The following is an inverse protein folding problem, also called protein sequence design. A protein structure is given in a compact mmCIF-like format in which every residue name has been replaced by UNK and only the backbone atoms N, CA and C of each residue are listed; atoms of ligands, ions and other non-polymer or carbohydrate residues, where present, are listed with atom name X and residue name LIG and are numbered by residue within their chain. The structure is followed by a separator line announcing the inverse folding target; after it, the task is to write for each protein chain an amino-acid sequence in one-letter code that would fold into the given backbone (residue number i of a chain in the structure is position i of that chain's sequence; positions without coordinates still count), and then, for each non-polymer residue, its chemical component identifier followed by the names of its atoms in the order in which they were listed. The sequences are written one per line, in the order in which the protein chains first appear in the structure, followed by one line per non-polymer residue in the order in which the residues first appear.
data_IF_962617078569
#
_entry.id   IF_962617078569
#
_cell.length_a   1.000
_cell.length_b   1.000
_cell.length_c   1.000
_cell.angle_alpha   90.00
_cell.angle_beta   90.00
_cell.angle_gamma   90.00
#
_symmetry.space_group_name_H-M   'P 1'
#
loop_
_entity.id
_entity.type
_entity.pdbx_description
1 polymer ?
#
# COMPACT_ATOMS: atom_id res chain seq x y z
N UNK A 1 23.30 -36.93 36.46
CA UNK A 1 22.02 -36.95 37.22
C UNK A 1 21.35 -36.15 35.95
N UNK A 2 20.15 -37.00 35.46
CA UNK A 2 18.92 -36.40 34.71
C UNK A 2 18.13 -36.33 35.18
N UNK A 3 17.51 -35.23 34.38
CA UNK A 3 15.90 -34.77 34.60
C UNK A 3 15.47 -33.54 33.70
N UNK A 4 14.82 -34.52 32.63
CA UNK A 4 13.64 -33.79 31.67
C UNK A 4 12.40 -34.75 32.25
N UNK A 5 10.94 -34.68 30.97
CA UNK A 5 10.80 -33.06 31.32
C UNK A 5 9.40 -32.99 31.83
N UNK A 6 8.84 -31.76 32.06
CA UNK A 6 7.21 -31.69 32.00
C UNK A 6 6.88 -30.76 31.32
N UNK A 7 6.03 -31.51 30.29
CA UNK A 7 4.84 -31.09 29.02
C UNK A 7 3.49 -31.00 29.90
N UNK A 8 2.93 -29.98 29.39
CA UNK A 8 1.06 -29.24 29.79
C UNK A 8 1.19 -28.60 28.79
N UNK A 9 0.05 -28.38 28.14
CA UNK A 9 -1.17 -29.05 27.91
C UNK A 9 -2.29 -28.32 26.87
N UNK A 10 -2.81 -28.93 26.16
CA UNK A 10 -3.31 -28.78 24.92
C UNK A 10 -4.51 -27.44 25.30
N UNK A 11 -4.88 -26.60 24.51
CA UNK A 11 -6.09 -25.92 24.40
C UNK A 11 -6.44 -25.55 23.16
N UNK A 12 -7.09 -26.46 22.43
CA UNK A 12 -8.11 -26.35 21.18
C UNK A 12 -9.27 -25.49 21.20
N UNK A 13 -9.16 -24.28 20.30
CA UNK A 13 -10.67 -23.63 20.66
C UNK A 13 -11.10 -23.51 18.89
N UNK A 14 -12.05 -24.32 18.43
CA UNK A 14 -12.61 -24.43 17.11
C UNK A 14 -12.71 -22.72 16.62
N UNK A 15 -13.09 -22.56 15.17
CA UNK A 15 -14.15 -21.13 15.02
C UNK A 15 -15.25 -21.35 15.33
N UNK A 16 -16.07 -20.16 14.93
CA UNK A 16 -17.22 -19.94 14.88
C UNK A 16 -17.72 -19.38 13.90
N UNK A 17 -18.42 -20.20 13.09
CA UNK A 17 -19.01 -19.77 11.26
C UNK A 17 -19.68 -19.24 12.06
N UNK A 18 -20.52 -17.81 11.18
CA UNK A 18 -21.39 -16.92 11.12
C UNK A 18 -22.06 -17.17 9.68
N UNK A 19 -22.90 -17.86 9.28
CA UNK A 19 -23.84 -17.23 8.04
C UNK A 19 -24.82 -16.55 8.27
N UNK A 20 -24.75 -15.75 7.63
CA UNK A 20 -26.38 -14.53 7.29
C UNK A 20 -26.58 -14.24 5.35
N UNK A 21 -27.52 -14.58 5.19
CA UNK A 21 -28.48 -14.48 4.49
C UNK A 21 -28.25 -13.19 3.35
N UNK A 22 -28.00 -13.03 2.19
CA UNK A 22 -29.53 -12.90 1.42
C UNK A 22 -30.31 -11.62 1.66
N UNK A 23 -30.41 -11.12 0.61
CA UNK A 23 -31.54 -9.83 0.82
C UNK A 23 -31.74 -10.11 -1.64
N UNK A 24 -32.44 -10.42 -1.97
CA UNK A 24 -33.03 -10.45 -3.34
C UNK A 24 -33.79 -9.11 -3.27
N UNK A 25 -33.75 -8.33 -4.07
CA UNK A 25 -34.83 -6.58 -4.48
C UNK A 25 -34.77 -7.01 -5.87
N UNK A 26 -35.79 -7.60 -6.71
CA UNK A 26 -36.47 -7.76 -7.87
C UNK A 26 -38.01 -6.91 -7.45
N UNK A 27 -38.19 -5.69 -8.26
CA UNK A 27 -39.44 -4.75 -8.11
C UNK A 27 -38.85 -3.58 -9.34
N UNK A 28 -39.57 -3.69 -10.38
CA UNK A 28 -41.01 -3.49 -10.83
C UNK A 28 -41.01 -3.14 -11.96
N UNK A 29 -42.23 -4.13 -12.86
CA UNK A 29 -42.95 -3.97 -14.00
C UNK A 29 -43.37 -2.51 -13.47
N UNK A 30 -43.82 -1.69 -15.00
CA UNK A 30 -44.91 -0.80 -15.37
C UNK A 30 -45.40 -0.64 -16.67
N UNK A 31 -46.25 -1.47 -17.21
CA UNK A 31 -46.91 -1.10 -18.67
C UNK A 31 -47.59 0.01 -18.20
N UNK A 32 -47.49 1.10 -19.84
CA UNK A 32 -48.25 1.91 -19.70
C UNK A 32 -48.53 1.92 -21.30
N UNK A 33 -49.90 1.89 -21.79
CA UNK A 33 -50.44 1.54 -23.43
C UNK A 33 -50.73 2.85 -24.13
N UNK A 34 -50.76 3.17 -25.59
CA UNK A 34 -51.15 3.41 -26.25
C UNK A 34 -51.69 5.17 -26.32
N UNK A 35 -51.08 5.77 -26.87
CA UNK A 35 -52.02 7.00 -27.45
C UNK A 35 -51.24 7.57 -29.49
N UNK A 36 -52.02 7.28 -30.15
CA UNK A 36 -51.99 7.84 -31.18
C UNK A 36 -52.65 8.83 -31.61
N UNK A 37 -51.88 10.05 -32.11
CA UNK A 37 -52.24 11.15 -32.94
C UNK A 37 -51.25 11.22 -34.10
N UNK A 38 -51.81 11.12 -35.28
CA UNK A 38 -51.55 11.49 -37.09
C UNK A 38 -51.41 13.35 -36.56
N UNK A 39 -50.11 13.59 -37.08
CA UNK A 39 -49.99 15.10 -37.01
C UNK A 39 -48.79 15.20 -38.61
N UNK A 40 -49.72 15.28 -39.65
CA UNK A 40 -49.17 15.82 -41.13
C UNK A 40 -48.32 17.42 -40.82
N UNK A 41 -47.19 17.17 -41.57
CA UNK A 41 -45.97 18.70 -42.08
C UNK A 41 -45.78 19.20 -40.69
N UNK A 42 -44.07 19.25 -40.52
CA UNK A 42 -43.43 20.14 -40.94
C UNK A 42 -41.60 19.64 -41.07
N UNK A 43 -41.87 20.01 -42.23
CA UNK A 43 -40.45 19.52 -43.70
C UNK A 43 -39.94 20.93 -43.69
N UNK A 44 -38.80 21.83 -43.15
CA UNK A 44 -37.55 20.85 -43.50
C UNK A 44 -36.59 22.08 -42.49
N UNK A 45 -36.08 21.72 -40.92
CA UNK A 45 -35.09 22.99 -40.81
C UNK A 45 -33.67 22.30 -39.80
N UNK A 46 -34.44 20.73 -39.13
CA UNK A 46 -33.74 20.38 -37.91
C UNK A 46 -32.78 19.06 -38.04
N UNK A 47 -32.46 18.36 -38.65
CA UNK A 47 -31.25 17.37 -39.11
C UNK A 47 -29.73 18.47 -38.74
N UNK A 48 -29.44 18.90 -38.89
CA UNK A 48 -28.25 20.02 -39.03
C UNK A 48 -28.14 19.97 -37.64
N UNK A 49 -29.26 20.52 -36.66
CA UNK A 49 -28.99 20.83 -35.59
C UNK A 49 -27.81 19.67 -34.39
N UNK A 50 -29.06 18.49 -34.84
CA UNK A 50 -29.04 16.94 -34.28
C UNK A 50 -27.82 16.56 -34.71
N UNK A 51 -27.49 16.42 -35.41
CA UNK A 51 -25.42 16.25 -35.90
C UNK A 51 -25.00 16.56 -35.15
N UNK A 52 -25.00 18.17 -35.16
CA UNK A 52 -23.81 19.17 -34.65
C UNK A 52 -24.07 18.81 -33.08
N UNK A 53 -25.40 18.45 -32.40
CA UNK A 53 -24.66 18.48 -30.90
C UNK A 53 -24.30 16.85 -30.48
N UNK A 54 -24.89 16.27 -31.33
CA UNK A 54 -24.06 14.77 -31.38
C UNK A 54 -22.23 14.53 -31.39
N UNK A 55 -21.84 15.40 -32.31
CA UNK A 55 -20.35 15.76 -32.71
C UNK A 55 -19.82 16.46 -31.67
N UNK A 56 -20.41 17.63 -30.82
CA UNK A 56 -19.99 18.58 -29.47
C UNK A 56 -20.39 17.48 -28.41
N UNK A 57 -20.98 16.39 -28.07
CA UNK A 57 -21.08 15.25 -26.82
C UNK A 57 -19.87 14.33 -27.24
N UNK A 58 -19.47 14.36 -28.41
CA UNK A 58 -18.21 12.65 -28.96
C UNK A 58 -17.31 14.01 -28.43
N UNK A 59 -17.06 15.04 -28.95
CA UNK A 59 -15.85 15.78 -28.54
C UNK A 59 -15.71 16.34 -26.77
N UNK A 60 -16.72 16.48 -26.48
CA UNK A 60 -16.79 16.86 -25.02
C UNK A 60 -16.03 15.27 -24.47
N UNK A 61 -16.84 13.78 -24.12
CA UNK A 61 -16.56 13.01 -23.80
C UNK A 61 -15.13 12.91 -24.30
N UNK A 62 -14.63 12.58 -25.37
CA UNK A 62 -13.48 12.10 -25.98
C UNK A 62 -12.50 12.80 -25.16
N UNK A 63 -12.58 14.81 -25.36
CA UNK A 63 -11.67 15.40 -24.56
C UNK A 63 -11.77 15.12 -23.09
N UNK A 64 -12.81 14.84 -21.91
CA UNK A 64 -13.18 14.85 -20.66
C UNK A 64 -12.17 13.25 -20.20
N UNK A 65 -12.43 12.42 -21.24
CA UNK A 65 -11.51 11.02 -21.14
C UNK A 65 -9.91 11.12 -21.42
N UNK A 66 -9.61 11.68 -22.16
CA UNK A 66 -8.08 12.15 -22.47
C UNK A 66 -7.63 13.67 -21.41
N UNK A 67 -8.24 14.39 -20.69
CA UNK A 67 -7.94 14.96 -19.82
C UNK A 67 -7.75 14.00 -18.17
N UNK A 68 -8.77 13.00 -18.28
CA UNK A 68 -8.88 12.45 -16.86
C UNK A 68 -7.80 11.51 -17.17
N UNK A 69 -7.24 11.10 -17.86
CA UNK A 69 -6.03 9.87 -18.18
C UNK A 69 -4.96 10.69 -17.95
N UNK A 70 -4.61 12.05 -18.60
CA UNK A 70 -3.47 12.72 -18.39
C UNK A 70 -3.47 12.81 -16.82
N UNK A 71 -4.38 13.60 -16.34
CA UNK A 71 -4.23 13.35 -14.51
C UNK A 71 -4.16 12.53 -13.96
N UNK A 72 -4.61 11.07 -14.36
CA UNK A 72 -4.15 10.27 -13.65
C UNK A 72 -2.71 9.85 -13.73
N UNK A 73 -2.07 9.80 -14.99
CA UNK A 73 -0.29 9.79 -15.05
C UNK A 73 -0.33 10.27 -13.98
N UNK A 74 -0.37 12.01 -13.98
CA UNK A 74 0.61 12.81 -13.22
C UNK A 74 0.54 12.51 -11.90
N UNK A 75 -0.63 12.07 -11.71
CA UNK A 75 -0.75 11.49 -9.63
C UNK A 75 -0.12 9.97 -9.66
N UNK A 76 -0.48 9.31 -10.72
CA UNK A 76 0.56 8.45 -10.64
C UNK A 76 1.81 8.45 -10.60
N UNK A 77 2.54 9.20 -11.22
CA UNK A 77 3.97 9.75 -10.94
C UNK A 77 4.42 10.23 -9.95
N UNK A 78 4.00 11.17 -8.95
CA UNK A 78 4.01 11.39 -8.02
C UNK A 78 3.95 10.42 -6.67
N UNK A 79 3.63 10.21 -6.68
CA UNK A 79 3.24 9.08 -5.41
C UNK A 79 3.78 7.63 -5.91
N UNK A 80 4.47 7.29 -6.66
CA UNK A 80 5.59 6.52 -7.19
C UNK A 80 6.89 7.29 -6.99
N UNK A 81 6.91 8.63 -7.32
CA UNK A 81 8.36 8.75 -6.28
C UNK A 81 8.08 8.89 -4.61
N UNK A 82 7.27 9.41 -4.55
CA UNK A 82 6.59 9.59 -2.98
C UNK A 82 7.11 8.31 -2.31
N UNK A 83 6.59 6.80 -3.29
CA UNK A 83 6.68 5.62 -2.49
C UNK A 83 8.52 5.05 -2.40
N UNK A 84 9.12 5.32 -3.72
CA UNK A 84 10.55 5.02 -3.78
C UNK A 84 11.43 6.03 -2.81
N UNK A 85 11.16 6.96 -2.51
CA UNK A 85 11.97 7.94 -1.73
C UNK A 85 11.64 7.26 0.04
N UNK A 86 10.49 6.82 0.13
CA UNK A 86 10.26 6.26 1.57
C UNK A 86 11.16 5.08 1.54
N UNK A 87 10.86 3.98 0.74
CA UNK A 87 12.07 3.04 0.91
C UNK A 87 13.43 3.05 0.89
N UNK A 88 13.73 4.13 0.20
CA UNK A 88 15.50 4.14 0.18
C UNK A 88 15.07 5.16 1.96
N UNK A 89 14.61 5.82 2.14
CA UNK A 89 14.83 6.48 3.77
C UNK A 89 14.72 5.36 5.17
N UNK A 90 13.77 4.00 4.94
CA UNK A 90 13.67 2.78 5.38
C UNK A 90 14.84 1.86 5.15
N UNK A 91 15.95 1.86 3.94
CA UNK A 91 17.09 1.29 4.05
C UNK A 91 18.37 2.12 4.56
N UNK A 92 18.09 3.20 4.49
CA UNK A 92 19.04 4.56 5.23
C UNK A 92 18.85 3.88 6.84
N UNK A 93 17.53 3.82 7.43
CA UNK A 93 17.24 3.57 8.67
C UNK A 93 17.85 2.55 9.49
N UNK A 94 17.89 1.09 8.27
CA UNK A 94 18.05 -0.09 8.26
C UNK A 94 20.06 -0.22 8.46
N UNK A 95 21.09 0.67 7.48
CA UNK A 95 21.80 0.94 7.91
C UNK A 95 22.67 1.82 9.11
N UNK A 96 21.74 2.39 9.65
CA UNK A 96 22.01 2.98 11.29
C UNK A 96 21.44 2.29 12.44
N UNK A 97 20.85 1.05 12.01
CA UNK A 97 20.22 0.16 13.19
C UNK A 97 21.58 -1.08 13.40
N UNK A 98 22.01 -1.62 11.41
CA UNK A 98 22.76 -2.67 11.76
C UNK A 98 23.82 -2.07 10.06
N UNK A 99 24.90 -1.44 10.37
CA UNK A 99 25.75 -1.17 9.18
C UNK A 99 25.65 -2.50 8.21
N UNK A 100 26.10 -3.81 8.20
CA UNK A 100 25.61 -4.61 7.44
C UNK A 100 25.14 -4.59 6.30
N UNK A 101 23.41 -3.95 6.57
CA UNK A 101 22.67 -3.79 5.85
C UNK A 101 22.78 -3.26 4.78
N UNK A 102 23.94 -1.96 4.48
CA UNK A 102 23.91 -1.59 3.06
C UNK A 102 24.75 -2.43 2.42
N UNK A 103 25.35 -3.50 2.58
CA UNK A 103 26.62 -4.56 1.82
C UNK A 103 25.18 -5.46 1.72
N UNK A 104 24.52 -6.20 1.91
CA UNK A 104 23.63 -7.32 2.14
C UNK A 104 21.88 -6.75 2.77
N UNK A 105 21.26 -5.75 2.23
CA UNK A 105 19.96 -5.44 2.39
C UNK A 105 19.18 -6.77 2.82
N UNK A 106 18.61 -6.56 3.86
CA UNK A 106 17.41 -8.06 3.92
C UNK A 106 16.09 -7.59 3.17
N UNK A 107 15.23 -8.62 2.80
CA UNK A 107 13.76 -8.45 2.60
C UNK A 107 13.18 -7.84 4.23
N UNK A 108 12.18 -6.93 3.79
CA UNK A 108 11.40 -6.15 4.83
C UNK A 108 10.80 -7.61 5.66
N UNK A 109 9.92 -8.41 5.00
CA UNK A 109 9.27 -9.40 5.55
C UNK A 109 10.03 -10.62 6.18
N UNK A 110 10.77 -10.81 5.63
CA UNK A 110 12.01 -11.77 6.74
C UNK A 110 12.41 -10.93 8.02
N UNK A 111 12.95 -9.94 7.14
CA UNK A 111 13.17 -8.92 8.93
C UNK A 111 12.55 -9.20 9.77
N UNK A 112 11.19 -9.01 9.99
CA UNK A 112 10.03 -8.89 10.97
C UNK A 112 9.61 -10.89 11.42
N UNK A 113 10.25 -11.29 10.55
CA UNK A 113 9.69 -13.03 10.32
C UNK A 113 8.14 -13.45 10.10
N UNK A 114 7.69 -12.72 9.10
CA UNK A 114 6.55 -13.20 8.54
C UNK A 114 6.65 -13.26 6.66
N UNK A 115 5.47 -14.19 5.99
CA UNK A 115 5.61 -14.56 4.65
C UNK A 115 6.08 -13.45 3.75
N UNK A 116 7.18 -13.12 2.73
CA UNK A 116 6.61 -12.09 1.69
C UNK A 116 4.81 -11.75 0.96
N UNK A 117 5.11 -11.09 0.65
CA UNK A 117 3.92 -10.09 0.40
C UNK A 117 2.44 -10.29 1.25
N UNK A 118 3.08 -10.56 2.68
CA UNK A 118 1.68 -10.25 3.54
C UNK A 118 1.31 -8.99 3.39
N UNK A 119 -0.39 -9.19 3.60
CA UNK A 119 -0.87 -8.06 3.40
C UNK A 119 -1.78 -7.29 4.25
N UNK A 120 -1.58 -8.49 5.30
CA UNK A 120 -2.74 -8.12 6.87
C UNK A 120 -1.97 -7.71 7.50
N UNK A 121 -2.10 -6.21 7.76
CA UNK A 121 -1.78 -5.05 8.51
C UNK A 121 -1.33 -5.62 9.94
N UNK A 122 -2.72 -6.27 10.69
CA UNK A 122 -2.23 -6.48 12.14
C UNK A 122 -0.41 -7.95 12.05
N UNK A 123 -0.41 -8.74 11.09
CA UNK A 123 0.74 -9.74 11.64
C UNK A 123 1.76 -9.07 11.12
N UNK A 124 2.09 -7.84 9.90
CA UNK A 124 3.32 -6.32 9.77
C UNK A 124 3.44 -6.11 11.22
N UNK A 125 2.54 -5.13 12.25
CA UNK A 125 2.32 -4.40 13.26
C UNK A 125 2.86 -5.50 14.41
N UNK A 126 2.41 -6.60 14.61
CA UNK A 126 3.22 -7.41 15.27
C UNK A 126 4.48 -7.94 15.43
N UNK A 127 4.77 -8.10 13.81
CA UNK A 127 6.23 -8.40 13.56
C UNK A 127 6.95 -6.60 14.06
N UNK A 128 6.77 -5.55 13.50
CA UNK A 128 7.54 -4.58 13.73
C UNK A 128 7.61 -4.23 15.40
N UNK A 129 6.38 -4.63 16.00
CA UNK A 129 6.58 -4.44 18.10
C UNK A 129 7.27 -5.34 18.53
N UNK A 130 7.99 -6.42 17.94
CA UNK A 130 8.33 -7.73 18.24
C UNK A 130 9.83 -7.08 18.11
N UNK A 131 10.25 -6.30 17.18
CA UNK A 131 11.38 -5.76 16.74
C UNK A 131 11.58 -4.18 17.49
N UNK A 132 10.94 -3.15 18.20
CA UNK A 132 11.04 -2.33 18.82
C UNK A 132 10.76 -2.99 20.29
N UNK A 133 9.91 -3.49 20.96
CA UNK A 133 9.83 -4.03 22.10
C UNK A 133 10.65 -3.91 22.93
N UNK A 134 12.01 -4.66 22.52
CA UNK A 134 13.28 -4.71 23.58
C UNK A 134 13.86 -3.27 23.57
N UNK A 135 13.67 -2.66 22.51
CA UNK A 135 14.45 -1.24 22.60
C UNK A 135 13.43 -0.21 23.71
N UNK A 136 12.31 -0.25 23.86
CA UNK A 136 11.54 0.44 24.10
C UNK A 136 11.26 -0.06 25.53
N UNK A 137 11.73 -1.13 26.07
CA UNK A 137 11.89 -1.60 27.62
C UNK A 137 13.18 -1.21 28.20
N UNK A 138 14.62 -1.42 26.83
CA UNK A 138 15.88 -0.66 28.08
C UNK A 138 15.82 1.06 27.44
N UNK A 139 15.06 1.84 27.12
CA UNK A 139 14.88 2.84 26.91
C UNK A 139 13.95 3.28 28.30
N UNK A 140 13.16 2.54 28.86
CA UNK A 140 12.44 3.16 29.93
C UNK A 140 13.27 2.43 31.28
N UNK A 141 14.08 1.79 31.16
CA UNK A 141 14.70 1.09 32.31
C UNK A 141 16.40 2.72 32.71
N UNK A 142 16.46 3.07 31.25
CA UNK A 142 17.96 4.22 31.83
C UNK A 142 17.90 5.41 32.04
N UNK A 143 18.21 6.01 32.57
CA UNK A 143 17.77 7.12 33.39
C UNK A 143 17.83 8.22 31.96
N UNK A 144 16.85 9.41 31.73
CA UNK A 144 17.54 10.65 30.77
C UNK A 144 18.73 10.85 30.46
N UNK A 145 19.10 10.70 29.12
CA UNK A 145 20.52 11.39 28.18
C UNK A 145 20.70 10.44 27.13
N UNK A 146 21.89 10.69 26.48
CA UNK A 146 22.58 10.31 25.42
C UNK A 146 22.10 8.53 25.08
N UNK A 147 22.17 7.55 25.98
CA UNK A 147 21.86 6.15 26.42
C UNK A 147 20.55 5.87 26.10
N UNK A 148 19.58 6.57 26.62
CA UNK A 148 18.13 6.63 26.54
C UNK A 148 17.87 7.42 24.84
N UNK A 149 18.22 8.12 24.61
CA UNK A 149 18.17 8.93 23.61
C UNK A 149 18.60 7.96 22.22
N UNK A 150 19.77 7.13 22.51
CA UNK A 150 19.96 6.14 21.42
C UNK A 150 18.79 5.25 20.93
N UNK A 151 18.52 4.77 22.27
CA UNK A 151 17.23 3.62 21.83
C UNK A 151 16.09 4.08 21.90
N UNK A 152 15.64 5.42 21.75
CA UNK A 152 14.53 5.86 21.03
C UNK A 152 15.17 6.53 19.67
N UNK A 153 16.17 6.71 19.51
CA UNK A 153 16.51 6.73 17.90
C UNK A 153 15.93 4.87 16.62
N UNK A 154 16.48 4.16 17.75
CA UNK A 154 16.83 2.96 17.08
C UNK A 154 15.10 2.33 16.41
N UNK A 155 14.11 2.99 17.83
CA UNK A 155 12.48 2.96 17.48
C UNK A 155 12.66 3.02 16.49
N UNK A 156 12.47 4.83 16.34
CA UNK A 156 11.86 5.82 15.12
C UNK A 156 12.93 5.23 13.85
N UNK A 157 14.01 4.73 13.71
CA UNK A 157 14.24 3.94 12.70
C UNK A 157 13.67 2.58 12.16
N UNK A 158 13.35 1.71 12.81
CA UNK A 158 12.07 0.83 13.13
C UNK A 158 10.53 1.18 12.44
N UNK A 159 10.27 2.58 13.19
CA UNK A 159 8.98 2.87 12.43
C UNK A 159 9.04 3.40 10.97
N UNK A 160 10.18 4.05 10.67
CA UNK A 160 10.68 4.21 8.99
C UNK A 160 10.55 3.67 8.12
N UNK A 161 11.25 1.67 8.55
CA UNK A 161 11.14 0.85 7.93
C UNK A 161 9.28 0.52 8.21
N UNK A 162 8.54 0.28 9.35
CA UNK A 162 7.16 -0.28 9.37
C UNK A 162 6.49 0.71 8.27
N UNK A 163 6.32 2.22 7.64
CA UNK A 163 5.86 2.89 6.92
C UNK A 163 6.05 1.98 5.57
N UNK A 164 7.01 1.43 5.18
CA UNK A 164 7.14 0.73 3.83
C UNK A 164 6.17 -0.37 3.87
N UNK A 165 5.82 -1.22 4.75
CA UNK A 165 4.71 -2.35 5.16
C UNK A 165 3.54 -1.64 4.85
N UNK A 166 3.65 -0.79 6.18
CA UNK A 166 2.01 -0.61 6.71
C UNK A 166 1.28 0.40 5.08
N UNK A 167 1.80 1.30 4.52
CA UNK A 167 1.13 1.96 3.98
C UNK A 167 1.20 1.26 2.24
N UNK A 168 -0.34 0.79 2.12
CA UNK A 168 -0.41 0.13 0.80
C UNK A 168 -0.01 0.76 -0.92
N UNK A 169 0.44 1.77 -0.76
CA UNK A 169 1.13 2.38 -2.09
C UNK A 169 2.69 2.07 -1.92
N UNK A 170 3.24 2.34 -1.02
CA UNK A 170 4.32 1.99 -0.69
C UNK A 170 4.58 0.18 -0.50
N UNK A 171 3.98 -0.16 0.04
CA UNK A 171 4.11 -1.66 -0.05
C UNK A 171 4.10 -2.01 -1.09
N UNK A 172 2.83 -1.32 -2.33
CA UNK A 172 2.75 -2.26 -3.67
C UNK A 172 4.13 -1.90 -4.65
N UNK A 173 4.69 -0.81 -3.95
CA UNK A 173 6.11 -0.76 -5.18
C UNK A 173 6.93 -1.55 -4.53
N UNK A 174 7.21 -1.89 -3.19
CA UNK A 174 8.27 -2.52 -2.71
C UNK A 174 7.64 -4.07 -3.44
N UNK A 175 6.35 -4.84 -2.99
CA UNK A 175 6.51 -5.85 -3.55
C UNK A 175 6.64 -5.83 -4.93
N UNK A 176 6.07 -5.02 -6.06
CA UNK A 176 6.56 -5.33 -7.15
C UNK A 176 8.22 -5.01 -7.98
N UNK A 177 8.31 -4.59 -7.00
CA UNK A 177 10.24 -4.35 -7.26
C UNK A 177 11.20 -5.37 -6.75
N UNK A 178 10.90 -5.82 -5.38
CA UNK A 178 11.72 -6.34 -4.54
C UNK A 178 11.04 -7.83 -4.51
N UNK A 179 10.37 -8.50 -4.46
CA UNK A 179 10.09 -9.91 -4.08
C UNK A 179 11.09 -10.59 -4.58
N UNK A 180 11.09 -10.56 -6.15
CA UNK A 180 12.05 -11.70 -6.76
C UNK A 180 13.52 -11.83 -6.08
N UNK A 181 13.75 -10.77 -5.02
CA UNK A 181 15.42 -11.11 -4.20
C UNK A 181 16.29 -10.19 -4.92
N UNK A 182 16.37 -9.36 -6.14
CA UNK A 182 17.27 -8.57 -6.84
C UNK A 182 17.92 -7.67 -5.58
N UNK A 183 17.03 -7.37 -4.50
CA UNK A 183 16.98 -6.09 -3.72
C UNK A 183 18.25 -5.23 -3.44
N UNK A 184 19.57 -5.72 -3.83
CA UNK A 184 20.41 -4.54 -3.33
C UNK A 184 20.79 -4.08 -5.01
N UNK A 185 20.45 -4.39 -5.86
CA UNK A 185 20.95 -3.87 -7.41
C UNK A 185 19.17 -2.75 -7.61
N UNK A 186 18.29 -3.26 -7.11
CA UNK A 186 16.91 -2.22 -7.12
C UNK A 186 17.60 -1.19 -6.52
N UNK A 187 17.88 -0.88 -5.22
CA UNK A 187 17.89 -0.10 -4.37
C UNK A 187 19.47 0.21 -4.72
N UNK A 188 20.23 -0.02 -5.62
CA UNK A 188 21.34 0.50 -6.52
C UNK A 188 21.01 1.96 -7.66
N UNK A 189 19.79 1.02 -7.83
CA UNK A 189 19.66 2.13 -8.69
C UNK A 189 18.59 3.10 -8.33
N UNK A 190 17.71 2.77 -7.56
CA UNK A 190 16.66 3.51 -7.16
C UNK A 190 16.98 4.45 -6.30
N UNK A 191 18.13 4.34 -5.16
CA UNK A 191 19.09 5.42 -3.76
C UNK A 191 20.12 5.53 -4.38
N UNK A 192 21.02 5.37 -5.45
CA UNK A 192 22.28 4.99 -5.15
C UNK A 192 22.86 6.66 -5.46
N UNK A 193 21.64 7.47 -5.94
CA UNK A 193 22.52 9.29 -6.01
C UNK A 193 22.26 9.55 -4.58
N UNK A 194 21.51 9.30 -3.64
CA UNK A 194 21.33 10.12 -2.75
C UNK A 194 22.53 9.04 -1.63
N UNK A 195 22.72 8.31 -1.79
CA UNK A 195 23.79 7.18 -0.78
C UNK A 195 25.27 7.31 -1.03
N UNK A 196 25.08 8.31 -2.27
CA UNK A 196 26.63 8.90 -2.85
C UNK A 196 26.68 10.17 -2.52
N UNK A 197 25.67 11.00 -2.46
CA UNK A 197 25.72 12.63 -1.84
C UNK A 197 26.17 12.46 -0.27
N UNK A 198 25.09 11.06 0.64
CA UNK A 198 25.46 11.29 1.85
C UNK A 198 27.34 10.44 2.14
N UNK A 199 27.98 9.90 1.36
CA UNK A 199 29.11 10.02 1.84
C UNK A 199 30.36 10.80 2.27
N UNK A 200 30.23 11.88 2.59
CA UNK A 200 30.85 12.60 3.23
C UNK A 200 31.87 13.38 1.77
#
# INVERSE_FOLDING_TARGET
MTTQPRQQNAGSKKPRVVHRRHDQSQGSEDHHNGSKTNSHQDRQALPLLTSLLVLIVVLIVGFFTVAWRARSIKQETKDLGSAEIKICIAYEALKEINPQYRSTPPDLYTLINISKGTSHQGKILKGFQSKTETFLKEANGLRPGSAQDDKKKQIANWNKVAVVLLEEDVRRVYDQRFLDGWIKSELDKMCGDRWKDNRG
#
